data_IF_367895646487
#
_entry.id   IF_367895646487
#
_cell.length_a   1.000
_cell.length_b   1.000
_cell.length_c   1.000
_cell.angle_alpha   90.00
_cell.angle_beta   90.00
_cell.angle_gamma   90.00
#
_symmetry.space_group_name_H-M   'P 1'
#
loop_
_entity.id
_entity.type
_entity.pdbx_description
1 polymer ?
#
# COMPACT_ATOMS: atom_id res chain seq x y z
N UNK A 1 26.57 1.85 30.66
CA UNK A 1 27.19 2.68 29.17
C UNK A 1 28.35 1.62 28.75
N UNK A 2 29.28 1.77 29.01
CA UNK A 2 31.01 1.35 29.13
C UNK A 2 30.81 -0.08 29.18
N UNK A 3 30.22 -0.89 30.10
CA UNK A 3 30.18 -2.62 30.19
C UNK A 3 29.83 -2.88 28.80
N UNK A 4 28.23 -2.22 28.51
CA UNK A 4 27.56 -2.89 27.43
C UNK A 4 28.31 -2.29 26.06
N UNK A 5 29.01 -1.51 25.80
CA UNK A 5 29.89 -1.05 24.97
C UNK A 5 31.17 -2.39 24.68
N UNK A 6 31.51 -2.58 25.85
CA UNK A 6 32.73 -3.74 25.66
C UNK A 6 32.30 -4.87 25.87
N UNK A 7 31.11 -5.62 25.85
CA UNK A 7 30.35 -6.82 25.65
C UNK A 7 29.97 -7.04 24.27
N UNK A 8 29.68 -5.76 23.42
CA UNK A 8 29.12 -6.06 21.75
C UNK A 8 30.36 -5.82 21.39
N UNK A 9 31.70 -4.91 21.34
CA UNK A 9 32.89 -5.30 20.99
C UNK A 9 32.98 -6.95 20.71
N UNK A 10 33.46 -7.40 22.28
CA UNK A 10 33.64 -8.70 22.50
C UNK A 10 33.14 -9.71 21.45
N UNK A 11 31.52 -9.31 21.52
CA UNK A 11 30.48 -10.35 20.76
C UNK A 11 30.37 -10.03 18.89
N UNK A 12 31.50 -9.31 17.94
CA UNK A 12 31.36 -9.07 16.93
C UNK A 12 30.52 -8.81 16.02
N UNK A 13 29.50 -7.83 16.89
CA UNK A 13 28.14 -7.17 16.10
C UNK A 13 28.72 -6.83 14.97
N UNK A 14 28.24 -6.93 13.28
CA UNK A 14 29.03 -6.03 12.27
C UNK A 14 28.53 -4.96 12.60
N UNK A 15 26.66 -4.70 12.67
CA UNK A 15 25.79 -3.54 13.11
C UNK A 15 26.38 -2.57 14.19
N UNK A 16 26.66 -2.87 15.26
CA UNK A 16 27.48 -2.19 16.45
C UNK A 16 28.69 -1.83 15.43
N UNK A 17 29.97 -2.43 15.00
CA UNK A 17 30.91 -1.99 14.55
C UNK A 17 30.88 -0.87 13.53
N UNK A 18 29.98 -0.92 12.54
CA UNK A 18 29.37 -0.08 11.71
C UNK A 18 29.28 1.12 12.10
N UNK A 19 28.27 1.19 13.07
CA UNK A 19 28.03 1.89 13.86
C UNK A 19 28.90 3.06 14.94
N UNK A 20 29.82 2.51 15.16
CA UNK A 20 31.56 2.47 15.96
C UNK A 20 32.41 3.57 14.62
N UNK A 21 32.17 2.65 13.50
CA UNK A 21 33.12 3.06 12.56
C UNK A 21 32.94 4.08 12.01
N UNK A 22 31.38 4.58 11.84
CA UNK A 22 31.16 5.89 11.47
C UNK A 22 31.19 7.25 12.40
N UNK A 23 31.37 6.78 13.61
CA UNK A 23 31.44 7.64 14.95
C UNK A 23 32.61 7.89 14.93
N UNK A 24 33.94 7.31 15.07
CA UNK A 24 35.68 7.19 14.60
C UNK A 24 35.92 7.67 13.53
N UNK A 25 35.51 7.17 12.41
CA UNK A 25 35.39 7.99 10.83
C UNK A 25 35.42 9.53 11.08
N UNK A 26 34.12 9.80 11.83
CA UNK A 26 33.54 11.21 11.78
C UNK A 26 34.64 12.23 12.73
N UNK A 27 34.75 11.62 14.04
CA UNK A 27 35.75 12.21 15.09
C UNK A 27 37.37 12.75 14.20
N UNK A 28 37.84 11.77 13.70
CA UNK A 28 38.82 11.42 12.60
C UNK A 28 38.53 13.07 11.80
N UNK A 29 38.17 12.92 11.24
CA UNK A 29 37.25 13.68 9.92
C UNK A 29 37.34 15.15 10.48
N UNK A 30 36.93 15.27 11.70
CA UNK A 30 36.67 16.48 12.32
C UNK A 30 37.60 16.66 12.95
N UNK A 31 38.84 16.07 13.63
CA UNK A 31 39.95 16.44 14.14
C UNK A 31 41.20 16.76 13.11
N UNK A 32 41.07 15.97 11.83
CA UNK A 32 41.42 16.31 11.00
C UNK A 32 41.51 17.54 10.31
N UNK A 33 40.50 18.46 10.17
CA UNK A 33 39.58 19.54 9.17
C UNK A 33 39.91 20.77 10.48
N UNK A 34 39.55 20.59 11.51
CA UNK A 34 39.84 21.72 12.47
C UNK A 34 38.19 22.23 12.62
N UNK A 35 38.22 23.46 14.01
CA UNK A 35 36.80 23.60 14.33
C UNK A 35 35.93 24.80 13.28
N UNK A 36 36.75 25.38 12.15
CA UNK A 36 35.87 26.40 11.50
C UNK A 36 35.47 25.67 10.72
N UNK A 37 35.72 24.46 9.93
CA UNK A 37 36.10 23.71 8.48
C UNK A 37 34.64 22.51 9.16
N UNK A 38 35.06 22.16 10.56
CA UNK A 38 33.93 21.13 11.23
C UNK A 38 32.48 21.59 11.84
N UNK A 39 32.40 22.95 11.83
CA UNK A 39 31.29 23.48 12.32
C UNK A 39 30.48 23.95 11.04
N UNK A 40 31.02 24.34 9.61
CA UNK A 40 30.49 24.58 8.72
C UNK A 40 30.14 23.26 8.03
N UNK A 41 30.35 22.24 8.32
CA UNK A 41 29.87 20.33 7.96
C UNK A 41 28.61 20.46 8.83
N UNK A 42 28.63 20.45 10.35
CA UNK A 42 27.54 20.25 11.15
C UNK A 42 26.48 21.01 10.60
N UNK A 43 26.52 22.76 10.61
CA UNK A 43 25.81 23.57 9.81
C UNK A 43 25.14 23.10 8.44
N UNK A 44 25.82 22.41 7.79
CA UNK A 44 25.47 22.11 6.55
C UNK A 44 24.07 20.93 7.06
N UNK A 45 24.95 19.98 7.87
CA UNK A 45 24.00 18.89 8.43
C UNK A 45 22.71 19.27 8.87
N UNK A 46 22.48 19.93 9.63
CA UNK A 46 21.72 20.59 9.99
C UNK A 46 20.40 21.41 9.18
N UNK A 47 21.24 22.25 8.04
CA UNK A 47 20.41 23.03 7.76
C UNK A 47 20.00 21.97 6.12
N UNK A 48 20.84 20.84 5.87
CA UNK A 48 19.91 19.72 5.22
C UNK A 48 18.30 18.93 5.42
N UNK A 49 18.79 18.86 7.08
CA UNK A 49 17.85 18.62 7.89
C UNK A 49 16.91 19.02 8.32
N UNK A 50 16.85 20.79 7.96
CA UNK A 50 15.69 21.41 8.04
C UNK A 50 15.04 21.42 7.14
N UNK A 51 15.50 21.47 5.67
CA UNK A 51 15.16 21.15 4.48
C UNK A 51 14.66 20.05 3.94
N UNK A 52 15.04 19.45 4.79
CA UNK A 52 14.21 17.70 4.88
C UNK A 52 13.06 17.38 5.35
N UNK A 53 13.14 18.42 6.59
CA UNK A 53 11.91 18.19 7.52
C UNK A 53 10.73 19.43 7.17
N UNK A 54 11.37 20.45 6.26
CA UNK A 54 10.36 21.35 5.64
C UNK A 54 9.36 20.93 4.60
N UNK A 55 10.69 19.98 3.55
CA UNK A 55 10.00 19.69 2.68
C UNK A 55 9.29 18.31 2.57
N UNK A 56 9.21 17.58 3.17
CA UNK A 56 7.96 16.67 3.90
C UNK A 56 7.06 17.27 4.28
N UNK A 57 7.21 18.22 5.13
CA UNK A 57 5.70 18.93 5.94
C UNK A 57 5.01 19.92 5.05
N UNK A 58 5.56 20.86 4.42
CA UNK A 58 5.73 21.61 3.08
C UNK A 58 4.84 20.65 1.44
N UNK A 59 5.30 19.60 1.90
CA UNK A 59 4.50 18.73 0.80
C UNK A 59 3.22 18.14 1.15
N UNK A 60 3.27 17.30 2.54
CA UNK A 60 2.25 16.89 3.27
C UNK A 60 1.50 17.96 2.66
N UNK A 61 1.54 19.51 3.41
CA UNK A 61 0.21 19.82 3.51
C UNK A 61 -0.26 20.65 1.73
N UNK A 62 0.96 20.66 1.10
CA UNK A 62 0.64 21.18 -0.18
C UNK A 62 -0.12 20.03 -0.85
N UNK A 63 -0.12 18.52 -0.82
CA UNK A 63 -0.58 17.66 -1.47
C UNK A 63 -2.14 17.36 -0.57
N UNK A 64 -2.39 17.54 0.56
CA UNK A 64 -4.16 17.58 1.11
C UNK A 64 -4.36 18.69 0.59
N UNK A 65 -3.74 20.01 0.00
CA UNK A 65 -4.56 21.23 -0.52
C UNK A 65 -4.87 20.84 -1.61
N UNK A 66 -4.02 20.25 -2.63
CA UNK A 66 -3.97 20.15 -3.94
C UNK A 66 -4.90 18.73 -4.46
N UNK A 67 -4.90 18.01 -3.47
CA UNK A 67 -6.04 16.89 -3.62
C UNK A 67 -7.39 16.53 -3.83
N UNK A 68 -7.77 17.88 -3.66
CA UNK A 68 -9.32 18.08 -4.14
C UNK A 68 -9.60 18.66 -5.34
N UNK A 69 -8.76 19.60 -5.33
CA UNK A 69 -8.42 20.64 -6.54
C UNK A 69 -8.34 19.22 -7.88
N UNK A 70 -7.25 18.99 -7.99
CA UNK A 70 -6.48 17.74 -8.61
C UNK A 70 -8.14 16.54 -8.92
N UNK A 71 -8.64 16.35 -8.21
CA UNK A 71 -9.96 15.21 -7.68
C UNK A 71 -10.85 16.16 -9.28
N UNK A 72 -11.27 17.75 -8.94
CA UNK A 72 -12.39 18.05 -9.59
C UNK A 72 -11.88 17.94 -10.84
N UNK A 73 -10.65 18.66 -11.14
CA UNK A 73 -10.02 18.56 -12.58
C UNK A 73 -10.13 17.23 -13.43
N UNK A 74 -9.60 16.15 -12.76
CA UNK A 74 -9.20 14.53 -13.37
C UNK A 74 -11.09 14.22 -13.53
N UNK A 75 -11.53 14.51 -12.70
CA UNK A 75 -12.96 14.12 -13.13
C UNK A 75 -13.90 14.49 -14.09
N UNK A 76 -13.41 16.00 -14.07
CA UNK A 76 -14.40 16.62 -15.21
C UNK A 76 -13.45 16.14 -16.63
N UNK A 77 -12.43 15.44 -16.43
CA UNK A 77 -11.25 15.27 -17.77
C UNK A 77 -11.88 14.10 -18.26
N UNK A 78 -12.46 13.41 -17.25
CA UNK A 78 -12.46 11.72 -17.40
C UNK A 78 -13.79 11.74 -18.07
N UNK A 79 -14.73 12.58 -17.63
CA UNK A 79 -16.31 12.60 -18.69
C UNK A 79 -16.41 12.84 -19.54
N UNK A 80 -15.20 13.21 -20.28
CA UNK A 80 -14.76 13.67 -21.75
C UNK A 80 -14.05 12.77 -22.78
N UNK A 81 -14.37 11.70 -22.25
CA UNK A 81 -13.77 10.52 -22.62
C UNK A 81 -14.03 10.15 -23.98
N UNK A 82 -13.31 10.02 -25.08
CA UNK A 82 -14.26 9.62 -26.22
C UNK A 82 -15.03 8.43 -26.78
N UNK A 83 -15.96 8.09 -26.80
CA UNK A 83 -16.73 7.22 -27.25
C UNK A 83 -16.29 5.73 -28.27
N UNK A 84 -14.85 6.23 -28.67
CA UNK A 84 -14.52 5.40 -29.95
C UNK A 84 -13.45 4.28 -29.42
N UNK A 85 -13.13 3.48 -29.90
CA UNK A 85 -11.99 2.37 -29.47
C UNK A 85 -10.81 3.35 -29.41
N UNK A 86 -10.51 2.73 -28.23
CA UNK A 86 -8.90 3.57 -27.66
C UNK A 86 -8.04 2.29 -27.89
N UNK A 87 -6.92 3.26 -28.64
CA UNK A 87 -5.80 2.31 -28.61
C UNK A 87 -4.98 1.65 -27.19
N UNK A 88 -4.17 0.84 -27.06
CA UNK A 88 -3.71 0.27 -25.49
C UNK A 88 -2.96 1.66 -25.12
N UNK A 89 -2.27 2.95 -25.69
CA UNK A 89 -1.54 3.35 -24.82
C UNK A 89 -2.81 4.63 -23.92
N UNK A 90 -3.65 4.88 -24.86
CA UNK A 90 -5.01 5.67 -24.88
C UNK A 90 -5.75 5.02 -23.98
N UNK A 91 -5.79 3.97 -23.43
CA UNK A 91 -6.46 3.15 -22.41
C UNK A 91 -5.45 2.76 -21.49
N UNK A 92 -4.38 3.00 -21.22
CA UNK A 92 -3.58 3.24 -20.20
C UNK A 92 -3.35 4.50 -19.78
N UNK A 93 -3.57 5.35 -20.50
CA UNK A 93 -3.69 6.55 -20.18
C UNK A 93 -4.78 6.97 -19.04
N UNK A 94 -5.87 6.83 -19.94
CA UNK A 94 -7.28 6.74 -19.58
C UNK A 94 -7.58 5.89 -18.01
N UNK A 95 -6.75 4.91 -18.08
CA UNK A 95 -6.62 3.82 -16.56
C UNK A 95 -6.24 4.49 -15.87
N UNK A 96 -5.08 5.53 -15.52
CA UNK A 96 -4.25 6.33 -14.86
C UNK A 96 -4.53 7.09 -14.59
N UNK A 97 -5.58 7.90 -15.86
CA UNK A 97 -5.85 9.13 -15.15
C UNK A 97 -7.55 9.02 -14.56
N UNK A 98 -8.08 8.32 -14.56
CA UNK A 98 -9.71 7.36 -13.70
C UNK A 98 -8.95 7.21 -12.49
N UNK A 99 -8.08 6.60 -12.51
CA UNK A 99 -7.14 5.73 -10.69
C UNK A 99 -7.04 7.27 -9.76
N UNK A 100 -6.04 8.27 -10.59
CA UNK A 100 -5.76 9.41 -9.51
C UNK A 100 -7.69 10.22 -9.59
N UNK A 101 -8.23 10.05 -10.16
CA UNK A 101 -9.30 10.47 -9.72
C UNK A 101 -10.11 10.41 -8.76
N UNK A 102 -10.02 8.85 -9.12
CA UNK A 102 -10.78 8.00 -8.13
C UNK A 102 -10.41 7.69 -6.69
N UNK A 103 -9.00 7.49 -6.88
CA UNK A 103 -8.68 6.91 -5.39
C UNK A 103 -8.01 8.44 -4.66
N UNK A 104 -7.93 8.50 -3.87
CA UNK A 104 -7.40 9.75 -3.04
C UNK A 104 -6.03 9.43 -2.24
N UNK A 105 -5.82 8.29 -1.98
CA UNK A 105 -4.74 7.63 -1.58
C UNK A 105 -3.19 7.64 -2.45
N UNK A 106 -3.92 7.15 -3.89
CA UNK A 106 -2.86 7.15 -5.38
C UNK A 106 -2.84 8.69 -5.41
N UNK A 107 -3.68 9.51 -5.38
CA UNK A 107 -3.51 10.81 -6.05
C UNK A 107 -2.76 11.68 -4.67
N UNK A 108 -2.93 11.36 -3.55
CA UNK A 108 -2.18 11.62 -2.49
C UNK A 108 -0.81 11.80 -2.88
N UNK A 109 -0.51 10.52 -2.83
CA UNK A 109 1.46 9.93 -2.38
C UNK A 109 1.74 10.37 -4.35
N UNK A 110 1.37 10.61 -5.30
CA UNK A 110 1.41 11.15 -6.37
C UNK A 110 1.76 13.09 -6.42
N UNK A 111 0.83 13.34 -6.26
CA UNK A 111 0.96 14.45 -5.24
C UNK A 111 2.29 14.70 -4.19
N UNK A 112 2.36 14.05 -3.24
CA UNK A 112 3.73 14.26 -2.19
C UNK A 112 5.05 13.79 -3.27
N UNK A 113 4.88 12.83 -3.94
CA UNK A 113 6.22 13.16 -4.52
C UNK A 113 6.81 14.00 -5.17
N UNK A 114 5.67 15.08 -6.27
CA UNK A 114 5.69 15.72 -7.21
C UNK A 114 6.22 16.62 -5.99
N UNK A 115 5.46 17.51 -5.69
CA UNK A 115 5.47 18.48 -4.44
C UNK A 115 6.58 18.79 -3.69
N UNK A 116 7.29 17.26 -2.82
CA UNK A 116 8.33 17.11 -2.10
C UNK A 116 9.65 17.40 -3.10
N UNK A 117 9.68 16.61 -4.47
CA UNK A 117 10.74 16.79 -5.52
C UNK A 117 10.75 18.58 -5.79
N UNK A 118 9.48 19.13 -6.15
CA UNK A 118 9.54 20.33 -6.13
C UNK A 118 10.29 21.40 -5.08
N UNK A 119 9.23 21.34 -3.69
CA UNK A 119 9.95 22.10 -2.74
C UNK A 119 11.73 21.57 -2.41
N UNK A 120 11.95 20.49 -2.35
CA UNK A 120 12.96 20.12 -2.34
C UNK A 120 14.06 20.67 -3.07
N UNK A 121 14.05 20.38 -4.95
CA UNK A 121 14.53 21.90 -5.30
C UNK A 121 14.40 23.20 -5.52
N UNK A 122 13.67 24.09 -5.05
CA UNK A 122 13.18 25.42 -4.24
C UNK A 122 14.22 25.30 -3.21
N UNK A 123 14.16 24.45 -1.95
CA UNK A 123 15.01 24.70 -0.89
C UNK A 123 16.15 24.56 -1.24
N UNK A 124 16.65 23.69 -2.13
CA UNK A 124 18.14 23.41 -2.97
C UNK A 124 18.57 24.51 -3.90
N UNK A 125 17.63 25.27 -4.25
CA UNK A 125 18.57 26.45 -5.02
C UNK A 125 18.91 27.91 -4.17
N UNK A 126 17.80 27.79 -2.86
CA UNK A 126 17.62 28.89 -1.89
C UNK A 126 18.92 28.57 -0.99
N UNK A 127 19.25 27.29 -0.59
CA UNK A 127 20.21 27.22 0.01
C UNK A 127 22.23 27.53 -0.54
N UNK A 128 21.72 27.28 -2.30
CA UNK A 128 22.79 27.04 -2.81
C UNK A 128 22.99 28.44 -2.81
N UNK A 129 22.31 29.52 -2.99
CA UNK A 129 22.51 31.27 -3.09
C UNK A 129 22.72 31.46 -1.60
N UNK A 130 22.22 31.05 -0.11
CA UNK A 130 23.04 31.45 0.57
C UNK A 130 24.09 30.67 0.94
N UNK A 131 24.79 29.95 0.44
CA UNK A 131 25.83 29.06 0.71
C UNK A 131 26.91 29.97 -0.56
N UNK A 132 26.62 30.89 -1.00
CA UNK A 132 27.48 32.22 -1.77
C UNK A 132 29.32 31.50 -2.13
N UNK A 133 29.42 30.80 -2.90
CA UNK A 133 30.77 30.91 -3.42
C UNK A 133 31.84 31.14 -2.29
N UNK A 134 32.11 30.12 -1.32
CA UNK A 134 33.33 30.72 -0.99
C UNK A 134 34.85 29.89 -1.53
N UNK A 135 35.20 31.46 -1.75
CA UNK A 135 36.33 31.89 -2.51
C UNK A 135 37.56 31.08 -1.19
N UNK A 136 38.38 30.65 -1.92
CA UNK A 136 39.35 29.90 -1.13
C UNK A 136 39.59 30.42 0.20
N UNK A 137 39.54 30.12 1.28
CA UNK A 137 40.45 30.34 2.58
C UNK A 137 41.45 29.39 2.49
N UNK A 138 42.71 30.15 3.06
CA UNK A 138 44.07 29.26 2.79
C UNK A 138 43.97 27.94 3.70
N UNK A 139 45.12 27.42 2.97
CA UNK A 139 45.93 26.11 3.56
C UNK A 139 46.63 26.37 5.75
N UNK A 140 46.40 26.97 6.22
CA UNK A 140 46.69 26.84 7.38
C UNK A 140 46.10 25.87 8.20
N UNK A 141 47.30 24.74 9.13
CA UNK A 141 46.99 23.83 9.61
C UNK A 141 46.15 24.25 11.04
N UNK A 142 45.38 23.93 10.91
CA UNK A 142 44.41 24.14 12.41
C UNK A 142 45.54 23.55 13.50
N UNK A 143 45.51 24.51 14.56
CA UNK A 143 46.12 24.53 16.28
C UNK A 143 45.42 23.20 16.90
N UNK A 144 46.46 22.91 17.72
CA UNK A 144 46.16 21.81 18.66
C UNK A 144 43.82 21.64 19.36
N UNK A 145 44.10 22.83 20.01
CA UNK A 145 42.84 23.26 20.46
C UNK A 145 41.44 23.04 19.39
N UNK A 146 41.75 23.78 17.77
CA UNK A 146 40.82 23.76 17.00
C UNK A 146 40.72 22.26 16.30
N UNK A 147 41.64 21.67 16.49
CA UNK A 147 41.58 20.13 15.97
C UNK A 147 40.60 19.62 17.11
N UNK A 148 40.98 20.01 18.52
CA UNK A 148 39.77 19.48 19.36
C UNK A 148 38.55 19.73 18.77
N UNK A 149 38.34 20.64 19.28
CA UNK A 149 36.92 21.22 18.54
C UNK A 149 36.14 20.88 17.24
N UNK A 150 37.31 20.61 16.22
CA UNK A 150 36.65 19.69 15.22
C UNK A 150 36.60 18.45 15.42
N UNK A 151 37.45 17.76 16.55
CA UNK A 151 36.17 16.18 16.82
C UNK A 151 35.22 16.32 17.29
N UNK A 152 35.21 17.41 18.50
CA UNK A 152 33.72 17.32 19.31
C UNK A 152 33.06 17.80 18.00
N UNK A 153 32.85 18.53 17.00
CA UNK A 153 31.97 18.72 15.91
C UNK A 153 31.65 17.33 15.20
N UNK A 154 32.99 16.69 14.96
CA UNK A 154 32.45 15.39 14.30
C UNK A 154 31.68 14.43 15.42
N UNK A 155 32.05 14.34 16.49
CA UNK A 155 31.26 13.70 17.25
C UNK A 155 29.75 13.61 17.15
N UNK A 156 29.28 14.76 16.78
CA UNK A 156 27.90 15.35 16.90
C UNK A 156 27.63 14.96 15.61
N UNK A 157 28.36 15.27 14.40
CA UNK A 157 27.96 14.84 13.16
C UNK A 157 27.98 13.40 13.15
N UNK A 158 28.78 12.58 13.92
CA UNK A 158 28.96 10.97 13.33
C UNK A 158 27.39 10.53 14.38
N UNK A 159 27.38 11.35 15.68
CA UNK A 159 25.87 11.03 16.41
C UNK A 159 24.62 10.97 15.15
N UNK A 160 24.69 12.22 14.19
CA UNK A 160 23.55 12.32 13.63
C UNK A 160 23.47 11.29 12.67
N UNK A 161 24.59 10.82 12.03
CA UNK A 161 25.20 9.63 10.95
C UNK A 161 24.30 8.79 11.81
N UNK A 162 24.62 7.92 12.45
CA UNK A 162 24.27 6.96 13.54
C UNK A 162 22.39 6.83 13.82
N UNK A 163 22.22 8.16 13.93
CA UNK A 163 20.42 8.30 14.20
C UNK A 163 19.83 8.12 12.80
N UNK A 164 20.51 8.07 11.62
CA UNK A 164 20.04 7.88 10.59
C UNK A 164 20.09 6.49 10.07
N UNK A 165 21.05 5.96 10.01
CA UNK A 165 21.49 4.70 10.04
C UNK A 165 20.45 3.61 11.23
N UNK A 166 20.19 3.92 12.19
CA UNK A 166 19.19 3.36 12.78
C UNK A 166 18.02 3.48 12.51
N UNK A 167 17.26 4.48 12.84
CA UNK A 167 15.88 4.89 11.47
C UNK A 167 16.25 4.20 10.47
N UNK A 168 16.76 4.19 9.53
CA UNK A 168 16.71 3.01 8.14
C UNK A 168 16.69 2.01 8.57
N UNK A 169 17.69 1.61 9.64
CA UNK A 169 17.42 -0.14 9.92
C UNK A 169 15.86 0.07 10.91
N UNK A 170 15.65 0.49 11.44
CA UNK A 170 14.34 0.36 12.11
C UNK A 170 13.35 0.20 10.96
N UNK A 171 13.18 0.94 9.81
CA UNK A 171 12.30 0.72 8.67
C UNK A 171 12.19 -0.26 8.03
N UNK A 172 13.52 -1.18 7.69
CA UNK A 172 13.92 -2.12 7.54
C UNK A 172 13.13 -3.81 7.86
N UNK A 173 13.61 -3.49 9.47
CA UNK A 173 13.15 -4.00 10.43
C UNK A 173 11.80 -4.27 10.70
N UNK A 174 11.00 -3.06 10.61
CA UNK A 174 9.37 -2.88 10.50
C UNK A 174 8.71 -3.47 9.67
N UNK A 175 9.41 -3.19 8.18
CA UNK A 175 8.93 -4.12 7.05
C UNK A 175 8.91 -5.52 6.87
N UNK A 176 9.74 -6.01 7.79
CA UNK A 176 10.41 -7.26 7.52
C UNK A 176 10.37 -8.27 8.66
N UNK A 177 9.65 -8.01 9.43
CA UNK A 177 9.33 -9.09 10.68
C UNK A 177 10.08 -10.53 10.54
N UNK A 178 10.50 -10.74 11.87
CA UNK A 178 11.46 -11.88 11.52
C UNK A 178 12.51 -12.53 10.64
N UNK A 179 12.17 -11.75 9.67
CA UNK A 179 13.72 -12.36 8.88
C UNK A 179 14.92 -12.12 9.44
N UNK A 180 15.68 -13.41 8.94
CA UNK A 180 16.88 -13.60 9.87
C UNK A 180 18.43 -12.11 9.54
N UNK A 181 17.84 -11.49 8.79
CA UNK A 181 18.64 -9.97 9.11
C UNK A 181 18.05 -9.22 10.31
N UNK A 182 16.63 -9.28 10.41
CA UNK A 182 15.74 -8.75 11.47
C UNK A 182 15.89 -8.89 12.38
N UNK A 183 16.15 -10.21 12.73
CA UNK A 183 16.49 -10.53 14.12
C UNK A 183 18.42 -10.51 14.61
N UNK A 184 19.31 -10.62 13.30
CA UNK A 184 20.11 -9.95 13.53
C UNK A 184 20.59 -8.34 13.75
N UNK A 185 19.87 -7.62 13.55
CA UNK A 185 19.85 -6.12 13.84
C UNK A 185 19.38 -6.33 15.10
N UNK A 186 18.30 -6.75 15.30
CA UNK A 186 17.21 -6.54 16.33
C UNK A 186 18.53 -7.01 18.24
N UNK A 187 18.88 -8.06 17.54
CA UNK A 187 20.65 -8.95 18.05
C UNK A 187 21.59 -7.50 18.96
N UNK A 188 21.57 -6.77 18.20
CA UNK A 188 22.20 -5.57 18.13
C UNK A 188 22.04 -4.33 19.47
N UNK A 189 23.13 -4.47 20.50
CA UNK A 189 22.81 -3.99 21.69
C UNK A 189 22.31 -2.28 21.02
N UNK A 190 23.29 -1.32 20.22
CA UNK A 190 23.36 -0.50 19.63
C UNK A 190 22.49 0.05 19.18
N UNK A 191 21.36 -0.90 17.83
CA UNK A 191 20.52 -0.38 17.87
C UNK A 191 19.58 -0.49 18.61
N UNK A 192 19.46 -1.51 19.77
CA UNK A 192 18.26 -1.77 20.00
C UNK A 192 18.01 -0.09 21.06
N UNK A 193 19.13 0.35 21.97
CA UNK A 193 19.46 1.24 22.71
C UNK A 193 18.85 2.61 22.11
N UNK A 194 19.33 2.89 20.46
CA UNK A 194 19.37 3.79 19.76
C UNK A 194 17.93 3.79 19.29
N UNK A 195 17.28 2.92 18.81
CA UNK A 195 15.31 3.05 18.68
C UNK A 195 15.08 3.21 19.92
N UNK A 196 15.12 2.75 20.88
CA UNK A 196 14.55 2.95 21.91
C UNK A 196 15.13 4.11 22.18
N UNK A 197 16.22 5.10 22.19
CA UNK A 197 16.14 6.38 22.84
C UNK A 197 15.71 7.81 22.10
N UNK A 198 15.66 7.24 20.71
CA UNK A 198 15.29 8.37 19.48
C UNK A 198 13.68 8.09 18.60
N UNK A 199 13.72 6.79 18.44
CA UNK A 199 12.89 6.16 18.06
C UNK A 199 11.39 6.29 18.65
N UNK A 200 11.61 5.55 19.88
CA UNK A 200 10.03 5.25 20.92
C UNK A 200 9.40 6.49 20.88
N UNK A 201 10.03 7.52 21.82
CA UNK A 201 9.57 8.85 21.82
C UNK A 201 8.80 9.74 20.88
N UNK A 202 9.22 9.24 19.38
CA UNK A 202 8.62 9.77 18.01
C UNK A 202 8.09 8.89 17.33
N UNK A 203 7.87 7.76 17.78
CA UNK A 203 7.04 6.69 16.54
C UNK A 203 5.89 6.56 18.08
N UNK A 204 5.64 6.21 19.47
CA UNK A 204 4.75 5.99 20.05
C UNK A 204 3.76 6.05 20.22
N UNK A 205 3.68 7.73 19.93
CA UNK A 205 2.39 8.50 20.02
C UNK A 205 1.65 7.96 19.07
N UNK A 206 1.86 8.30 17.61
CA UNK A 206 1.85 8.64 15.79
C UNK A 206 1.51 6.84 15.81
N UNK A 207 2.01 5.98 15.81
CA UNK A 207 1.71 4.28 16.15
C UNK A 207 1.07 3.76 16.29
N UNK A 208 0.25 4.55 17.55
CA UNK A 208 -0.71 3.69 18.28
C UNK A 208 -2.00 4.71 17.73
N UNK A 209 -2.18 5.83 17.31
CA UNK A 209 -3.39 6.50 17.40
C UNK A 209 -3.17 6.78 15.41
N UNK A 210 -2.56 6.46 14.98
CA UNK A 210 -2.55 6.93 13.46
C UNK A 210 -2.02 5.99 12.08
N UNK A 211 -1.55 5.43 12.87
CA UNK A 211 -1.06 3.85 11.87
C UNK A 211 -2.47 3.13 11.69
N UNK A 212 -3.45 2.30 12.76
CA UNK A 212 -4.30 1.93 12.33
C UNK A 212 -5.43 2.62 11.18
N UNK A 213 -5.66 3.82 11.67
CA UNK A 213 -6.41 4.38 10.72
C UNK A 213 -6.17 4.55 8.90
N UNK A 214 -4.76 5.16 9.03
CA UNK A 214 -4.09 5.01 7.82
C UNK A 214 -3.85 3.61 6.91
N UNK A 215 -3.90 2.76 7.85
CA UNK A 215 -4.10 1.01 7.19
C UNK A 215 -4.70 0.69 7.17
N UNK A 216 -6.09 0.91 7.65
CA UNK A 216 -7.81 0.85 7.31
C UNK A 216 -8.17 1.80 6.08
N UNK A 217 -8.17 2.63 6.09
CA UNK A 217 -7.73 3.38 4.56
C UNK A 217 -7.53 2.97 3.77
N UNK A 218 -6.55 2.63 3.56
CA UNK A 218 -5.05 1.66 2.51
C UNK A 218 -5.98 0.69 2.11
N UNK A 219 -5.94 0.13 3.35
CA UNK A 219 -6.93 -1.67 2.91
C UNK A 219 -7.85 -1.32 2.18
N UNK A 220 -9.01 -0.39 2.63
CA UNK A 220 -10.51 0.27 1.77
C UNK A 220 -10.47 0.94 0.20
N UNK A 221 -9.49 1.51 0.48
CA UNK A 221 -9.20 1.72 -0.86
C UNK A 221 -8.69 0.49 -1.61
N UNK A 222 -7.60 -0.19 -1.20
CA UNK A 222 -6.89 -1.27 -2.22
C UNK A 222 -7.88 -2.26 -2.39
N UNK A 223 -9.12 -2.38 -1.50
CA UNK A 223 -10.45 -3.75 -1.86
C UNK A 223 -11.28 -3.15 -2.57
N UNK A 224 -11.72 -1.32 -2.56
CA UNK A 224 -12.42 -0.96 -4.09
C UNK A 224 -11.51 -0.60 -4.77
N UNK A 225 -10.12 -0.45 -5.24
CA UNK A 225 -9.43 -1.30 -6.34
C UNK A 225 -10.02 -2.07 -7.31
N UNK A 226 -9.84 -3.58 -6.01
CA UNK A 226 -9.79 -4.82 -6.44
C UNK A 226 -11.61 -5.05 -7.07
N UNK A 227 -12.58 -4.44 -6.49
CA UNK A 227 -13.74 -4.62 -6.96
C UNK A 227 -14.10 -4.09 -7.95
N UNK A 228 -13.27 -2.70 -8.15
CA UNK A 228 -13.49 -1.80 -9.41
C UNK A 228 -12.74 -3.03 -10.60
N UNK A 229 -11.95 -3.47 -10.40
CA UNK A 229 -10.95 -4.43 -11.21
C UNK A 229 -11.86 -5.43 -11.77
N UNK A 230 -12.48 -5.92 -11.10
CA UNK A 230 -13.72 -7.17 -11.87
C UNK A 230 -14.54 -6.85 -12.45
N UNK A 231 -14.71 -5.15 -12.55
CA UNK A 231 -16.39 -4.74 -13.20
C UNK A 231 -15.62 -4.02 -13.96
N UNK A 232 -14.07 -3.73 -14.71
CA UNK A 232 -13.52 -3.36 -15.47
C UNK A 232 -12.77 -4.64 -16.29
N UNK A 233 -12.22 -5.34 -15.81
CA UNK A 233 -11.44 -6.19 -16.51
C UNK A 233 -13.05 -7.36 -16.98
N UNK A 234 -13.75 -7.40 -16.41
CA UNK A 234 -15.04 -8.45 -17.23
C UNK A 234 -16.15 -7.41 -17.39
N UNK A 235 -15.66 -6.73 -18.45
CA UNK A 235 -16.34 -6.01 -18.93
C UNK A 235 -17.16 -6.52 -20.34
N UNK A 236 -15.78 -7.11 -20.83
CA UNK A 236 -16.07 -7.95 -22.39
C UNK A 236 -16.52 -9.55 -22.03
N UNK A 237 -17.37 -10.04 -22.27
CA UNK A 237 -18.24 -10.94 -22.09
C UNK A 237 -17.81 -11.86 -23.16
N UNK A 238 -17.17 -12.75 -22.76
CA UNK A 238 -17.43 -13.61 -23.84
C UNK A 238 -18.63 -14.66 -24.45
N UNK A 239 -18.57 -15.15 -25.91
CA UNK A 239 -19.94 -14.94 -26.15
C UNK A 239 -20.33 -16.66 -25.83
N UNK A 240 -19.86 -17.52 -25.80
CA UNK A 240 -19.30 -19.16 -25.44
C UNK A 240 -20.26 -18.81 -23.74
N UNK A 241 -20.28 -17.93 -22.94
CA UNK A 241 -21.09 -17.51 -21.78
C UNK A 241 -21.97 -16.79 -21.86
N UNK A 242 -22.26 -16.17 -22.68
CA UNK A 242 -23.50 -15.13 -22.89
C UNK A 242 -24.30 -16.47 -23.68
N UNK A 243 -24.00 -17.09 -24.55
CA UNK A 243 -25.08 -17.91 -25.22
C UNK A 243 -25.52 -19.20 -24.36
N UNK A 244 -24.26 -19.84 -23.10
CA UNK A 244 -25.21 -20.54 -21.67
C UNK A 244 -26.06 -19.94 -21.61
N UNK A 245 -25.32 -18.84 -20.91
CA UNK A 245 -26.60 -17.94 -20.23
C UNK A 245 -28.08 -17.38 -20.98
N UNK A 246 -27.63 -16.97 -21.46
CA UNK A 246 -29.18 -17.28 -22.22
C UNK A 246 -29.76 -18.35 -22.93
N UNK A 247 -29.37 -19.38 -22.51
CA UNK A 247 -29.92 -21.08 -22.59
C UNK A 247 -30.39 -21.31 -21.23
N UNK A 248 -29.65 -21.07 -20.09
CA UNK A 248 -30.11 -21.08 -19.11
C UNK A 248 -31.24 -20.45 -18.18
N UNK A 249 -31.45 -18.97 -18.86
CA UNK A 249 -32.55 -17.89 -18.49
C UNK A 249 -33.80 -18.20 -19.53
N UNK A 250 -33.74 -19.44 -20.55
CA UNK A 250 -34.57 -19.58 -21.26
C UNK A 250 -35.91 -19.10 -20.95
N UNK A 251 -37.03 -18.68 -20.94
CA UNK A 251 -38.21 -18.57 -20.68
C UNK A 251 -38.65 -17.73 -19.53
N UNK A 252 -36.82 -17.55 -18.61
CA UNK A 252 -37.24 -16.81 -17.43
C UNK A 252 -38.19 -15.43 -17.86
N UNK A 253 -39.05 -14.71 -17.34
CA UNK A 253 -39.76 -13.84 -17.35
C UNK A 253 -39.47 -12.59 -16.99
N UNK A 254 -38.69 -12.66 -15.47
CA UNK A 254 -38.32 -11.56 -14.66
C UNK A 254 -37.04 -11.62 -14.35
N UNK A 255 -36.37 -10.51 -13.54
CA UNK A 255 -35.45 -10.11 -13.59
C UNK A 255 -34.70 -11.27 -12.34
N UNK A 256 -35.59 -11.35 -10.95
CA UNK A 256 -35.67 -12.88 -10.27
C UNK A 256 -35.26 -14.00 -10.99
N UNK A 257 -36.38 -14.32 -11.45
CA UNK A 257 -36.51 -15.47 -12.11
C UNK A 257 -34.67 -15.81 -12.87
N UNK A 258 -34.46 -15.01 -13.75
CA UNK A 258 -33.28 -14.83 -14.61
C UNK A 258 -32.45 -15.03 -13.76
N UNK A 259 -32.19 -14.42 -12.47
CA UNK A 259 -31.18 -14.11 -11.60
C UNK A 259 -30.93 -15.33 -10.76
N UNK A 260 -31.97 -15.82 -10.31
CA UNK A 260 -32.33 -17.37 -9.47
C UNK A 260 -31.84 -18.57 -10.44
N UNK A 261 -32.26 -18.49 -11.88
CA UNK A 261 -31.57 -19.86 -12.77
C UNK A 261 -30.01 -19.51 -13.04
N UNK A 262 -29.43 -18.70 -12.89
CA UNK A 262 -28.02 -18.70 -13.26
C UNK A 262 -27.51 -18.78 -11.58
N UNK A 263 -27.97 -18.43 -10.84
CA UNK A 263 -27.10 -18.93 -9.51
C UNK A 263 -27.54 -20.49 -9.30
N UNK A 264 -28.46 -21.18 -9.60
CA UNK A 264 -28.49 -22.00 -9.71
C UNK A 264 -27.42 -23.18 -10.17
N UNK A 265 -27.88 -22.80 -11.55
CA UNK A 265 -26.98 -23.40 -12.37
C UNK A 265 -25.37 -22.65 -11.92
N UNK A 266 -24.86 -21.74 -11.69
CA UNK A 266 -23.18 -21.54 -11.16
C UNK A 266 -23.01 -22.49 -10.12
N UNK A 267 -23.97 -22.38 -8.94
CA UNK A 267 -23.90 -23.12 -7.99
C UNK A 267 -24.00 -24.65 -7.88
N UNK A 268 -24.34 -24.78 -8.56
CA UNK A 268 -24.78 -26.42 -8.77
C UNK A 268 -23.33 -27.52 -9.76
N UNK A 269 -23.20 -26.30 -10.92
CA UNK A 269 -21.82 -26.96 -12.29
C UNK A 269 -20.56 -26.26 -11.56
N UNK A 270 -20.23 -25.30 -11.03
CA UNK A 270 -18.61 -25.51 -10.63
C UNK A 270 -18.62 -25.84 -9.46
N UNK A 271 -17.57 -26.37 -9.12
CA UNK A 271 -16.58 -27.60 -8.05
C UNK A 271 -15.74 -26.61 -7.46
N UNK A 272 -15.82 -27.00 -6.23
CA UNK A 272 -15.22 -25.71 -5.13
C UNK A 272 -13.59 -26.16 -5.33
N UNK A 273 -12.41 -25.73 -5.63
CA UNK A 273 -11.06 -25.92 -5.76
C UNK A 273 -10.38 -25.69 -4.60
N UNK A 274 -10.54 -26.56 -3.84
CA UNK A 274 -9.69 -26.91 -2.78
C UNK A 274 -7.49 -26.83 -3.04
N UNK A 275 -7.86 -27.14 -4.50
CA UNK A 275 -6.56 -27.21 -4.89
C UNK A 275 -5.67 -25.40 -5.08
N UNK A 276 -6.52 -24.77 -5.40
CA UNK A 276 -6.12 -23.46 -5.60
C UNK A 276 -5.94 -22.96 -4.00
N UNK A 277 -7.33 -23.42 -2.97
CA UNK A 277 -6.94 -22.75 -1.83
C UNK A 277 -5.07 -23.53 -1.06
N UNK A 278 -5.26 -24.45 -1.40
CA UNK A 278 -3.94 -25.36 -0.93
C UNK A 278 -2.51 -24.46 -1.53
N UNK A 279 -2.30 -24.11 -2.74
CA UNK A 279 -1.37 -23.33 -3.29
C UNK A 279 -1.26 -22.24 -3.00
N UNK A 280 -2.53 -21.54 -2.86
CA UNK A 280 -2.31 -19.83 -2.12
C UNK A 280 -1.71 -20.25 -0.43
N UNK A 281 -2.75 -20.73 0.35
CA UNK A 281 -1.76 -21.16 2.02
C UNK A 281 -0.83 -21.55 1.86
N UNK A 282 -0.38 -22.60 1.29
CA UNK A 282 0.59 -23.00 1.49
C UNK A 282 1.92 -22.97 0.83
N UNK A 283 1.70 -22.44 -0.14
CA UNK A 283 3.49 -22.26 -1.10
C UNK A 283 2.94 -21.02 -2.11
N UNK A 284 1.90 -20.17 -1.42
CA UNK A 284 2.25 -18.44 -1.75
C UNK A 284 2.09 -18.31 -3.58
N UNK A 285 1.58 -19.33 -3.97
CA UNK A 285 1.29 -19.55 -5.24
C UNK A 285 -0.03 -18.92 -5.47
N UNK A 286 -0.08 -17.59 -6.09
CA UNK A 286 -1.22 -17.36 -6.98
C UNK A 286 -1.81 -17.97 -8.17
N UNK A 287 -3.12 -18.59 -8.00
CA UNK A 287 -3.68 -19.22 -9.07
C UNK A 287 -4.43 -18.00 -10.31
N UNK A 288 -4.58 -17.37 -11.09
CA UNK A 288 -5.66 -16.82 -12.17
C UNK A 288 -7.20 -16.80 -11.72
N UNK A 289 -8.02 -16.32 -11.66
CA UNK A 289 -9.43 -16.25 -11.33
C UNK A 289 -10.46 -15.72 -12.46
N UNK A 290 -10.36 -16.04 -13.47
CA UNK A 290 -11.47 -15.63 -14.77
C UNK A 290 -12.26 -15.94 -14.97
N UNK A 291 -13.20 -15.61 -15.03
CA UNK A 291 -14.80 -15.95 -15.35
C UNK A 291 -14.69 -17.08 -16.79
N UNK A 292 -13.79 -17.32 -17.54
CA UNK A 292 -13.59 -18.28 -18.60
C UNK A 292 -12.49 -19.32 -18.40
N UNK A 293 -11.77 -19.11 -17.60
CA UNK A 293 -11.22 -20.35 -17.05
C UNK A 293 -12.17 -20.90 -16.26
N UNK A 294 -13.13 -20.87 -14.92
CA UNK A 294 -14.32 -21.04 -14.47
C UNK A 294 -15.00 -22.17 -14.73
N UNK A 295 -15.38 -21.13 -16.02
CA UNK A 295 -16.40 -21.45 -17.65
C UNK A 295 -16.09 -22.89 -17.99
N UNK A 296 -14.75 -22.54 -18.32
CA UNK A 296 -13.84 -24.29 -18.87
C UNK A 296 -13.65 -25.38 -18.16
N UNK A 297 -13.41 -24.89 -16.98
CA UNK A 297 -13.32 -26.01 -15.73
C UNK A 297 -13.94 -26.76 -15.02
N UNK A 298 -14.77 -25.44 -14.63
CA UNK A 298 -16.21 -25.98 -14.03
C UNK A 298 -15.61 -25.79 -12.56
N UNK A 299 -14.40 -25.16 -12.30
CA UNK A 299 -13.61 -25.19 -10.98
C UNK A 299 -13.60 -23.83 -10.47
N UNK A 300 -13.37 -23.34 -9.23
CA UNK A 300 -13.03 -22.40 -8.77
C UNK A 300 -13.41 -21.83 -7.01
N UNK A 301 -12.61 -20.91 -6.43
CA UNK A 301 -13.03 -20.34 -5.38
C UNK A 301 -14.19 -19.48 -5.05
N UNK A 302 -14.35 -18.88 -4.38
CA UNK A 302 -15.45 -17.82 -3.74
C UNK A 302 -15.99 -16.94 -5.07
N UNK A 303 -14.58 -16.19 -5.01
CA UNK A 303 -14.56 -15.17 -6.52
C UNK A 303 -14.42 -15.09 -7.65
N UNK A 304 -14.47 -16.91 -7.79
CA UNK A 304 -14.32 -17.60 -9.26
C UNK A 304 -15.79 -17.36 -9.71
N UNK A 305 -16.82 -18.01 -8.31
CA UNK A 305 -18.02 -18.11 -8.64
C UNK A 305 -18.92 -17.04 -8.71
N UNK A 306 -18.34 -15.88 -8.07
CA UNK A 306 -19.30 -14.01 -7.84
C UNK A 306 -18.72 -13.78 -9.00
N UNK A 307 -17.36 -13.52 -10.19
CA UNK A 307 -17.57 -13.42 -11.18
C UNK A 307 -18.22 -14.19 -12.76
N UNK A 308 -17.78 -15.39 -12.17
CA UNK A 308 -18.73 -16.27 -13.21
C UNK A 308 -19.87 -15.85 -13.35
N UNK A 309 -20.93 -15.62 -12.32
CA UNK A 309 -22.26 -15.16 -12.11
C UNK A 309 -22.29 -13.72 -12.65
N UNK A 310 -20.93 -12.85 -12.41
CA UNK A 310 -21.31 -11.68 -12.48
C UNK A 310 -21.46 -11.22 -14.09
N UNK A 311 -20.51 -11.95 -14.88
CA UNK A 311 -20.93 -12.15 -16.17
C UNK A 311 -21.94 -12.50 -16.65
N UNK A 312 -22.73 -13.76 -16.66
CA UNK A 312 -23.43 -14.64 -16.94
C UNK A 312 -24.68 -13.36 -17.00
N UNK A 313 -24.91 -12.71 -15.70
CA UNK A 313 -26.27 -11.76 -15.46
C UNK A 313 -26.14 -10.34 -16.15
N UNK A 314 -24.53 -10.13 -16.32
CA UNK A 314 -24.80 -9.08 -17.06
C UNK A 314 -24.73 -9.40 -18.64
N UNK A 315 -24.67 -10.59 -19.31
CA UNK A 315 -25.37 -11.34 -20.41
C UNK A 315 -26.33 -11.11 -20.72
N UNK A 316 -27.35 -11.00 -19.86
CA UNK A 316 -28.40 -11.12 -19.59
C UNK A 316 -29.94 -9.90 -19.24
N UNK A 317 -28.97 -8.61 -19.10
CA UNK A 317 -29.13 -7.13 -18.92
C UNK A 317 -29.28 -7.33 -17.54
N UNK A 318 -28.49 -8.07 -16.44
CA UNK A 318 -29.34 -8.03 -15.09
C UNK A 318 -28.29 -6.81 -14.59
N UNK A 319 -28.24 -5.98 -13.83
CA UNK A 319 -27.77 -5.26 -12.65
C UNK A 319 -27.40 -5.81 -11.73
N UNK A 320 -25.71 -6.09 -11.60
CA UNK A 320 -24.82 -7.14 -11.13
C UNK A 320 -23.69 -6.57 -10.28
N UNK A 321 -23.47 -6.80 -8.85
CA UNK A 321 -21.98 -6.26 -8.39
C UNK A 321 -21.45 -7.47 -7.78
N UNK A 322 -20.28 -7.42 -7.84
CA UNK A 322 -19.74 -8.91 -7.05
C UNK A 322 -19.71 -7.79 -5.70
N UNK A 323 -19.33 -8.50 -5.01
CA UNK A 323 -19.22 -8.07 -3.30
C UNK A 323 -18.13 -8.91 -2.59
N UNK A 324 -17.07 -8.08 -2.16
CA UNK A 324 -16.12 -8.76 -0.78
C UNK A 324 -16.10 -9.14 0.31
N UNK A 325 -15.82 -9.52 0.99
CA UNK A 325 -15.92 -9.19 2.73
C UNK A 325 -15.41 -10.31 3.28
N UNK A 326 -16.28 -10.48 4.10
CA UNK A 326 -16.15 -11.70 5.54
C UNK A 326 -17.52 -12.68 5.34
N UNK A 327 -16.64 -13.77 5.18
CA UNK A 327 -18.18 -15.20 5.15
C UNK A 327 -17.86 -16.05 6.07
N UNK A 328 -18.48 -15.99 7.52
CA UNK A 328 -18.91 -17.42 8.38
C UNK A 328 -17.85 -18.57 7.83
N UNK A 329 -17.37 -19.05 8.90
CA UNK A 329 -16.04 -20.64 8.50
C UNK A 329 -17.05 -21.59 9.01
N UNK A 330 -18.32 -21.83 9.57
CA UNK A 330 -18.43 -22.48 10.00
C UNK A 330 -18.30 -22.92 11.70
N UNK A 331 -17.06 -22.28 12.42
CA UNK A 331 -16.70 -22.42 13.45
C UNK A 331 -16.34 -21.84 14.53
N UNK A 332 -17.23 -20.57 14.46
CA UNK A 332 -17.43 -19.64 15.15
C UNK A 332 -15.90 -18.08 14.59
N UNK A 333 -15.48 -18.30 13.57
CA UNK A 333 -14.98 -17.23 12.67
C UNK A 333 -14.97 -17.11 11.79
N UNK A 334 -14.30 -15.99 11.05
CA UNK A 334 -14.83 -15.36 9.53
C UNK A 334 -13.35 -15.51 8.85
N UNK A 335 -13.65 -15.61 7.74
CA UNK A 335 -12.04 -15.79 5.97
C UNK A 335 -13.19 -14.60 5.10
N UNK A 336 -12.15 -14.79 4.41
CA UNK A 336 -11.97 -13.68 3.09
C UNK A 336 -13.36 -14.13 2.10
N UNK A 337 -14.33 -13.74 2.10
CA UNK A 337 -14.96 -14.35 0.80
C UNK A 337 -16.11 -13.25 -0.20
N UNK A 338 -16.24 -13.72 -0.82
CA UNK A 338 -17.31 -12.99 -2.38
C UNK A 338 -18.16 -13.84 -3.00
N UNK A 339 -19.32 -12.50 -3.15
CA UNK A 339 -20.59 -13.42 -3.37
C UNK A 339 -21.20 -12.18 -4.32
N UNK A 340 -22.47 -12.19 -4.88
CA UNK A 340 -23.08 -11.22 -5.74
C UNK A 340 -23.98 -10.39 -4.96
N UNK A 341 -25.00 -9.04 -5.26
CA UNK A 341 -26.02 -8.50 -5.26
C UNK A 341 -26.61 -8.48 -6.69
N UNK A 342 -27.88 -8.59 -6.67
CA UNK A 342 -28.45 -8.57 -8.24
C UNK A 342 -29.70 -7.36 -8.29
N UNK A 343 -29.60 -6.48 -8.73
CA UNK A 343 -30.86 -5.46 -8.75
C UNK A 343 -31.99 -6.27 -9.39
N UNK A 344 -33.49 -6.53 -8.92
CA UNK A 344 -34.24 -6.67 -9.64
C UNK A 344 -35.27 -5.61 -9.60
N UNK A 345 -35.76 -5.46 -11.12
CA UNK A 345 -36.35 -3.76 -11.38
C UNK A 345 -37.57 -3.79 -10.99
N UNK A 346 -38.25 -5.22 -10.91
CA UNK A 346 -39.46 -5.34 -9.99
C UNK A 346 -40.06 -4.69 -8.54
N UNK A 347 -38.88 -4.92 -7.94
CA UNK A 347 -38.91 -4.91 -6.54
C UNK A 347 -38.07 -3.59 -6.07
N UNK A 348 -37.30 -2.90 -7.04
CA UNK A 348 -36.57 -1.43 -6.79
C UNK A 348 -35.40 -1.77 -5.83
N UNK A 349 -35.01 -2.94 -5.86
CA UNK A 349 -33.88 -3.91 -4.18
C UNK A 349 -32.71 -4.29 -4.74
N UNK A 350 -31.91 -4.09 -4.08
CA UNK A 350 -30.41 -5.08 -4.32
C UNK A 350 -30.75 -6.19 -3.22
N UNK A 351 -30.58 -7.68 -4.07
CA UNK A 351 -30.91 -8.62 -3.49
C UNK A 351 -29.49 -9.43 -3.23
N UNK A 352 -29.35 -10.15 -2.15
CA UNK A 352 -27.62 -10.98 -1.91
C UNK A 352 -27.84 -11.88 -2.39
N UNK A 353 -26.56 -12.86 -3.02
CA UNK A 353 -26.68 -13.75 -3.44
C UNK A 353 -25.32 -14.81 -3.40
N UNK A 354 -25.45 -16.06 -3.00
CA UNK A 354 -23.95 -16.63 -2.93
C UNK A 354 -24.33 -17.98 -3.76
N UNK A 355 -23.54 -18.14 -4.87
CA UNK A 355 -23.12 -19.18 -5.80
C UNK A 355 -22.52 -20.13 -5.00
N UNK A 356 -21.29 -19.77 -3.89
CA UNK A 356 -20.17 -20.62 -3.51
C UNK A 356 -21.07 -21.60 -2.31
N UNK A 357 -21.86 -21.15 -1.74
CA UNK A 357 -22.63 -21.90 -0.72
C UNK A 357 -23.87 -22.79 -1.30
N UNK A 358 -24.08 -22.48 -2.35
CA UNK A 358 -25.42 -22.82 -2.79
C UNK A 358 -25.62 -24.75 -2.68
N UNK A 359 -24.73 -25.38 -2.19
CA UNK A 359 -24.74 -26.83 -2.02
C UNK A 359 -24.87 -26.82 -0.27
N UNK A 360 -24.98 -26.29 0.38
CA UNK A 360 -25.27 -25.83 1.73
C UNK A 360 -26.64 -25.40 2.22
N UNK A 361 -27.20 -25.13 0.84
CA UNK A 361 -28.68 -24.55 1.26
C UNK A 361 -29.14 -23.10 0.12
N UNK A 362 -30.23 -23.13 0.41
CA UNK A 362 -30.74 -21.81 -0.60
C UNK A 362 -30.16 -20.19 -0.20
N UNK A 363 -29.23 -19.78 -0.85
CA UNK A 363 -28.47 -18.40 -0.47
C UNK A 363 -28.85 -17.79 -1.00
N UNK A 364 -29.85 -17.98 -2.36
CA UNK A 364 -30.61 -16.49 -3.05
C UNK A 364 -32.08 -15.74 -2.08
N UNK A 365 -31.19 -14.23 -1.88
CA UNK A 365 -31.86 -13.94 -0.91
C UNK A 365 -32.50 -14.26 0.37
N UNK A 366 -31.50 -15.19 1.20
CA UNK A 366 -32.10 -15.64 2.39
C UNK A 366 -32.60 -14.87 3.64
N UNK A 367 -33.39 -14.98 4.44
CA UNK A 367 -33.31 -13.95 5.70
C UNK A 367 -31.96 -13.85 6.45
N UNK A 368 -31.47 -12.79 6.62
CA UNK A 368 -30.28 -12.83 7.65
C UNK A 368 -29.24 -13.01 6.88
N UNK A 369 -28.79 -12.70 5.42
CA UNK A 369 -28.11 -12.91 4.68
C UNK A 369 -26.66 -12.78 5.50
N UNK A 370 -27.03 -11.63 5.82
CA UNK A 370 -25.86 -10.64 6.08
C UNK A 370 -25.32 -10.80 7.61
N UNK A 371 -26.17 -11.95 8.70
CA UNK A 371 -25.51 -12.34 9.45
C UNK A 371 -23.98 -13.21 9.71
N UNK A 372 -24.36 -13.71 8.11
CA UNK A 372 -22.84 -14.55 7.64
C UNK A 372 -22.22 -14.24 6.61
N UNK A 373 -22.34 -12.94 5.95
CA UNK A 373 -21.60 -12.00 5.02
C UNK A 373 -21.86 -10.99 5.29
N UNK A 374 -20.49 -10.53 5.95
CA UNK A 374 -20.52 -8.98 6.27
C UNK A 374 -19.17 -8.20 5.39
N UNK A 375 -20.21 -7.47 4.39
CA UNK A 375 -19.85 -6.83 3.96
C UNK A 375 -18.28 -5.80 4.19
N UNK A 376 -17.30 -5.71 2.61
CA UNK A 376 -16.36 -4.91 3.24
C UNK A 376 -16.80 -3.40 2.90
N UNK A 377 -16.66 -2.66 4.58
CA UNK A 377 -17.63 -1.14 4.54
C UNK A 377 -16.99 0.20 3.07
N UNK A 378 -17.44 -0.24 2.07
CA UNK A 378 -17.27 1.12 1.29
C UNK A 378 -18.38 2.14 1.64
N UNK A 379 -17.81 2.99 2.18
CA UNK A 379 -18.22 4.25 2.35
C UNK A 379 -17.78 5.16 1.71
#
# INVERSE_FOLDING_TARGET
MIEAWIGSVKEGNLITLILMVIILISLLQGFVRGASRSAGTLVNLITEGVFTIVGIAGAFLLSLKLSPTVQAWLSGYSEAMPSRDLNTWEQIYYTVLTALADFPLLRFAVLFVISYSIIRFILSLIGGFFRGTSTGEARNNPGFLSRLMGACFGAVVGAARCVLVIALLFIVVSLYPGSSFSNYVESSPMYQQGAKSVIEPISGNLIKDKLPVISQAAQKEFNGMMQRRYEVIDRNIPEDIEGAAAKIVEGAATDEQKARELYEWVGTRVEYDYGKVEDYEQRGIWNEQTPQDTFDTMMGVCIDYARLYAVMARSQDLEVRVVTGLGYNGQGGYGAHAWNEVYLSEQDTWVPLDPTWANSGDWFNPPHFYDTHIKDQTV
#
